data_IF_924773131273
#
_entry.id   IF_924773131273
#
_cell.length_a   1.000
_cell.length_b   1.000
_cell.length_c   1.000
_cell.angle_alpha   90.00
_cell.angle_beta   90.00
_cell.angle_gamma   90.00
#
_symmetry.space_group_name_H-M   'P 1'
#
loop_
_entity.id
_entity.type
_entity.pdbx_description
1 polymer ?
#
# COMPACT_ATOMS: atom_id res chain seq x y z
N UNK A 1 15.56 20.33 6.17
CA UNK A 1 14.24 19.79 6.79
C UNK A 1 14.19 18.39 6.65
N UNK A 2 13.77 17.45 7.84
CA UNK A 2 13.64 16.42 7.61
C UNK A 2 11.97 16.96 7.57
N UNK A 3 11.44 16.24 6.25
CA UNK A 3 9.95 16.36 6.15
C UNK A 3 9.13 14.98 7.50
N UNK A 4 7.99 15.39 8.11
CA UNK A 4 7.48 14.41 8.98
C UNK A 4 6.97 13.72 8.03
N UNK A 5 7.40 12.09 8.50
CA UNK A 5 6.82 11.02 8.09
C UNK A 5 5.47 10.70 8.46
N UNK A 6 4.29 10.43 7.31
CA UNK A 6 3.12 9.88 8.24
C UNK A 6 2.66 8.51 7.89
N UNK A 7 2.07 8.12 8.80
CA UNK A 7 1.49 6.62 9.00
C UNK A 7 -0.03 6.95 8.13
N UNK A 8 0.21 5.96 6.45
CA UNK A 8 -0.74 5.64 5.74
C UNK A 8 -1.44 4.65 5.89
N UNK A 9 -2.19 4.35 6.05
CA UNK A 9 -3.25 3.02 5.65
C UNK A 9 -3.94 2.90 4.24
N UNK A 10 -3.79 2.15 3.20
CA UNK A 10 -4.74 1.92 2.16
C UNK A 10 -5.52 0.21 2.99
N UNK A 11 -6.85 0.65 2.34
CA UNK A 11 -7.56 -0.46 3.01
C UNK A 11 -8.19 -0.98 1.66
N UNK A 12 -8.38 -2.21 2.28
CA UNK A 12 -9.13 -3.34 1.28
C UNK A 12 -10.40 -3.71 1.71
N UNK A 13 -11.65 -3.22 1.79
CA UNK A 13 -12.73 -4.17 2.41
C UNK A 13 -14.30 -3.98 1.16
N UNK A 14 -13.73 -2.99 0.11
CA UNK A 14 -15.07 -3.22 -0.59
C UNK A 14 -14.85 -4.38 -1.90
N UNK A 15 -15.56 -5.19 -2.32
CA UNK A 15 -15.55 -6.23 -3.32
C UNK A 15 -14.67 -6.22 -4.65
N UNK A 16 -14.26 -4.37 -4.86
CA UNK A 16 -13.84 -4.36 -6.07
C UNK A 16 -12.10 -3.57 -5.26
N UNK A 17 -12.18 -3.81 -3.88
CA UNK A 17 -10.70 -3.83 -3.26
C UNK A 17 -10.44 -4.57 -2.50
N UNK A 18 -10.69 -5.44 -2.59
CA UNK A 18 -9.99 -6.76 -1.61
C UNK A 18 -9.10 -7.46 -2.70
N UNK A 19 -7.93 -7.77 -1.38
CA UNK A 19 -7.03 -8.66 -2.44
C UNK A 19 -7.06 -9.70 -3.04
N UNK A 20 -7.12 -9.93 -4.46
CA UNK A 20 -7.80 -11.51 -4.64
C UNK A 20 -7.04 -12.46 -4.70
N UNK A 21 -7.57 -13.68 -4.51
CA UNK A 21 -6.45 -14.79 -4.43
C UNK A 21 -5.82 -14.89 -5.48
N UNK A 22 -4.56 -14.76 -5.55
CA UNK A 22 -3.48 -14.80 -6.23
C UNK A 22 -2.93 -15.87 -6.51
N UNK A 23 -2.27 -16.14 -7.34
CA UNK A 23 -1.26 -17.46 -7.94
C UNK A 23 -0.38 -16.79 -6.92
N UNK A 24 0.86 -17.95 -6.74
CA UNK A 24 2.29 -17.75 -6.02
C UNK A 24 2.74 -16.86 -6.58
N UNK A 25 2.78 -17.32 -8.32
CA UNK A 25 3.72 -16.22 -9.20
C UNK A 25 3.07 -15.17 -9.16
N UNK A 26 2.18 -14.37 -9.16
CA UNK A 26 1.30 -12.97 -8.96
C UNK A 26 2.03 -12.69 -8.05
N UNK A 27 1.74 -13.17 -6.92
CA UNK A 27 1.79 -12.60 -5.50
C UNK A 27 3.25 -12.32 -5.64
N UNK A 28 4.32 -13.23 -6.11
CA UNK A 28 5.17 -12.78 -6.23
C UNK A 28 5.78 -11.82 -7.16
N UNK A 29 4.98 -11.57 -8.67
CA UNK A 29 5.60 -10.43 -9.23
C UNK A 29 4.97 -9.29 -8.68
N UNK A 30 3.61 -9.01 -7.51
CA UNK A 30 3.63 -7.81 -6.94
C UNK A 30 4.51 -7.56 -6.05
N UNK A 31 4.72 -8.58 -5.62
CA UNK A 31 5.61 -8.30 -4.49
C UNK A 31 7.43 -7.41 -4.70
N UNK A 32 7.61 -8.24 -5.51
CA UNK A 32 8.93 -7.65 -6.79
C UNK A 32 8.75 -5.83 -6.57
N UNK A 33 7.40 -5.55 -7.03
CA UNK A 33 7.02 -4.21 -7.58
C UNK A 33 6.89 -3.49 -6.41
N UNK A 34 6.42 -3.99 -5.44
CA UNK A 34 6.38 -3.02 -3.90
C UNK A 34 7.46 -3.23 -2.96
N UNK A 35 8.23 -3.83 -3.63
CA UNK A 35 10.21 -3.62 -3.01
C UNK A 35 10.75 -2.92 -3.99
N UNK A 36 10.35 -2.81 -5.23
CA UNK A 36 11.72 -1.89 -6.11
C UNK A 36 11.09 -0.71 -6.43
N UNK A 37 9.83 -0.39 -6.82
CA UNK A 37 9.32 0.75 -6.76
C UNK A 37 9.60 1.66 -5.65
N UNK A 38 9.00 1.71 -4.10
CA UNK A 38 9.51 2.42 -3.42
C UNK A 38 11.05 2.95 -3.28
N UNK A 39 11.94 2.19 -3.99
CA UNK A 39 13.05 2.36 -3.99
C UNK A 39 13.38 3.68 -4.51
N UNK A 40 12.54 4.59 -5.42
CA UNK A 40 12.57 5.88 -5.99
C UNK A 40 11.87 6.95 -4.88
N UNK A 41 11.83 6.49 -3.95
CA UNK A 41 11.11 7.29 -2.93
C UNK A 41 11.41 7.58 -1.93
N UNK A 42 12.49 8.16 -1.11
CA UNK A 42 13.68 8.08 -0.20
C UNK A 42 12.55 8.31 1.43
N UNK A 43 11.68 8.91 1.24
CA UNK A 43 10.68 9.27 1.99
C UNK A 43 9.49 8.15 2.28
N UNK A 44 9.93 7.15 1.52
CA UNK A 44 8.42 6.47 2.04
C UNK A 44 9.49 4.86 2.27
N UNK A 45 8.33 4.26 2.84
CA UNK A 45 8.39 2.62 3.53
C UNK A 45 7.47 1.63 3.68
N UNK A 46 7.22 0.78 2.57
CA UNK A 46 6.29 -0.23 2.70
C UNK A 46 6.81 -0.98 4.06
N UNK A 47 5.48 -1.50 4.88
CA UNK A 47 5.45 -1.91 6.12
C UNK A 47 4.68 -3.57 6.04
N UNK A 48 4.18 -3.30 4.68
CA UNK A 48 3.65 -4.43 4.71
C UNK A 48 2.16 -4.85 4.34
N UNK A 49 1.93 -5.88 3.59
CA UNK A 49 -0.01 -5.51 3.22
C UNK A 49 -0.67 -7.27 4.03
N UNK A 50 -1.41 -6.72 5.05
CA UNK A 50 -2.02 -7.89 5.98
C UNK A 50 -3.33 -8.03 5.93
N UNK A 51 -3.77 -9.37 5.03
CA UNK A 51 -5.36 -9.40 4.82
C UNK A 51 -5.54 -11.00 5.78
N UNK A 52 -7.00 -10.70 5.73
CA UNK A 52 -7.63 -12.22 6.42
C UNK A 52 -8.10 -13.13 4.73
N UNK A 53 -8.66 -14.19 5.32
CA UNK A 53 -8.62 -15.24 4.17
C UNK A 53 -9.79 -14.87 3.16
N UNK A 54 -10.08 -13.77 3.35
CA UNK A 54 -11.48 -13.32 2.15
C UNK A 54 -10.31 -12.19 1.32
N UNK A 55 -9.10 -11.71 1.88
CA UNK A 55 -8.63 -10.72 1.18
C UNK A 55 -8.91 -8.98 1.47
N UNK A 56 -9.80 -9.40 2.76
CA UNK A 56 -9.91 -8.08 3.31
C UNK A 56 -8.47 -7.29 4.32
N UNK A 57 -8.16 -6.16 4.62
CA UNK A 57 -7.37 -5.91 5.63
C UNK A 57 -6.81 -4.51 5.27
N UNK A 58 -5.54 -4.31 5.54
CA UNK A 58 -4.85 -3.24 5.03
C UNK A 58 -3.31 -3.00 4.47
N UNK A 59 -3.23 -2.52 3.81
CA UNK A 59 -1.03 -2.43 3.18
C UNK A 59 -0.95 -0.42 4.19
N UNK A 60 0.42 -1.58 4.73
CA UNK A 60 0.68 -0.13 5.93
C UNK A 60 1.90 0.68 5.35
N UNK A 61 1.95 1.80 5.35
CA UNK A 61 3.11 2.29 4.34
C UNK A 61 3.30 3.61 6.03
N UNK A 62 4.53 4.01 5.52
CA UNK A 62 5.38 5.27 6.00
C UNK A 62 5.92 6.45 4.84
N UNK A 63 4.92 7.59 4.97
CA UNK A 63 5.22 8.42 3.65
C UNK A 63 5.15 9.35 3.94
N UNK A 64 5.46 10.71 2.83
CA UNK A 64 5.10 12.13 2.90
C UNK A 64 3.68 12.59 3.17
N UNK A 65 2.82 11.69 2.62
CA UNK A 65 0.97 12.15 2.30
C UNK A 65 0.39 10.90 1.76
N UNK A 66 -0.69 10.79 1.46
CA UNK A 66 -1.49 9.86 0.95
C UNK A 66 -1.28 9.48 -0.10
N UNK A 67 -1.02 10.72 -1.01
CA UNK A 67 -1.16 10.87 -2.85
C UNK A 67 0.30 10.06 -2.77
N UNK A 68 1.79 10.31 -2.59
CA UNK A 68 2.62 9.74 -2.98
C UNK A 68 2.32 7.86 -2.76
N UNK A 69 1.88 7.57 -1.96
CA UNK A 69 1.33 6.02 -1.59
C UNK A 69 0.17 5.55 -2.87
N UNK A 70 -0.68 6.60 -3.40
CA UNK A 70 -1.54 6.27 -4.42
C UNK A 70 -0.97 6.45 -5.57
N UNK A 71 0.16 6.85 -5.88
CA UNK A 71 0.98 7.22 -7.10
C UNK A 71 2.22 5.42 -6.79
N UNK A 72 2.12 5.45 -5.76
CA UNK A 72 3.26 4.30 -6.06
C UNK A 72 2.40 2.40 -6.54
N UNK A 73 0.81 3.17 -5.95
CA UNK A 73 0.52 1.61 -5.67
C UNK A 73 -0.23 1.94 -7.23
N UNK A 74 -0.05 3.00 -8.01
CA UNK A 74 -0.12 2.71 -8.94
C UNK A 74 0.75 2.72 -10.52
N UNK A 75 1.46 2.64 -9.80
CA UNK A 75 2.79 2.20 -10.49
C UNK A 75 3.06 0.95 -10.56
N UNK A 76 2.86 0.37 -9.53
CA UNK A 76 2.95 -1.31 -9.24
C UNK A 76 1.62 -2.03 -9.77
N UNK A 77 0.71 -1.81 -9.54
CA UNK A 77 -1.00 -2.17 -10.10
C UNK A 77 -1.06 -1.67 -11.59
N UNK A 78 -0.64 -0.42 -11.90
CA UNK A 78 -1.68 -0.29 -13.18
C UNK A 78 -2.47 1.20 -12.69
N UNK A 79 -3.19 0.72 -11.80
CA UNK A 79 -4.61 1.42 -11.05
C UNK A 79 -4.31 1.79 -9.49
N UNK A 80 -4.89 3.11 -9.12
CA UNK A 80 -4.46 3.46 -7.74
C UNK A 80 -5.65 2.32 -7.03
N UNK A 81 -5.46 2.41 -5.26
CA UNK A 81 -6.38 1.98 -4.86
C UNK A 81 -7.99 2.29 -5.20
N UNK A 82 -8.32 1.27 -5.02
CA UNK A 82 -9.75 1.27 -5.15
C UNK A 82 -10.80 1.79 -3.94
N UNK A 83 -9.98 1.01 -2.66
CA UNK A 83 -10.31 1.56 -1.46
C UNK A 83 -9.68 2.68 -0.74
N UNK A 84 -10.39 3.37 0.28
CA UNK A 84 -9.53 4.53 1.00
C UNK A 84 -8.54 4.50 1.27
N UNK A 85 -7.34 5.44 0.82
CA UNK A 85 -6.10 5.57 1.25
C UNK A 85 -5.69 6.89 2.23
N UNK A 86 -5.31 6.62 3.55
CA UNK A 86 -5.76 7.45 4.45
C UNK A 86 -4.40 7.86 5.31
N UNK A 87 -4.01 9.38 5.94
CA UNK A 87 -3.15 9.42 6.75
C UNK A 87 -3.75 9.07 7.80
N UNK A 88 -3.38 8.41 8.75
CA UNK A 88 -3.76 7.82 10.42
C UNK A 88 -2.81 8.63 11.74
N UNK A 89 -3.19 8.32 12.61
CA UNK A 89 -2.26 9.23 13.63
C UNK A 89 -2.42 7.41 14.71
N UNK A 90 -1.55 7.30 15.24
CA UNK A 90 -1.80 6.27 16.38
C UNK A 90 -2.11 6.83 17.73
N UNK A 91 -2.94 6.18 18.40
CA UNK A 91 -4.12 6.69 19.19
C UNK A 91 -3.57 5.82 20.46
N UNK A 92 -3.56 4.49 20.27
CA UNK A 92 -3.06 3.60 21.60
C UNK A 92 -2.02 2.48 21.36
#
# INVERSE_FOLDING_TARGET
MKKEMAKVFVFHYTEAGILPKLSEKELRDIMKGFYEVPKGYPDVKFNGTYVDESGMGICDWEAPNADVVKEIVKKVLGAPPTDSTIVVKRVL
#
